data_IF_503261543012
#
_entry.id   IF_503261543012
#
_cell.length_a   1.000
_cell.length_b   1.000
_cell.length_c   1.000
_cell.angle_alpha   90.00
_cell.angle_beta   90.00
_cell.angle_gamma   90.00
#
_symmetry.space_group_name_H-M   'P 1'
#
loop_
_entity.id
_entity.type
_entity.pdbx_description
1 polymer ?
#
# COMPACT_ATOMS: atom_id res chain seq x y z
N UNK A 1 -20.07 -0.64 -21.54
CA UNK A 1 -19.11 -1.89 -20.48
C UNK A 1 -18.80 -1.03 -18.69
N UNK A 2 -19.30 -1.83 -18.39
CA UNK A 2 -20.52 -1.69 -16.84
C UNK A 2 -18.93 -1.27 -15.70
N UNK A 3 -19.27 0.01 -14.62
CA UNK A 3 -18.19 -0.13 -14.04
C UNK A 3 -18.20 -1.00 -12.71
N UNK A 4 -18.23 -2.10 -12.89
CA UNK A 4 -17.93 -3.31 -12.11
C UNK A 4 -17.13 -3.14 -11.67
N UNK A 5 -15.35 -2.95 -12.39
CA UNK A 5 -13.91 -2.87 -12.15
C UNK A 5 -13.74 -1.71 -10.93
N UNK A 6 -14.28 -0.79 -10.71
CA UNK A 6 -14.26 -0.06 -9.44
C UNK A 6 -14.74 -0.38 -7.79
N UNK A 7 -15.63 -1.16 -7.65
CA UNK A 7 -15.59 -1.71 -6.72
C UNK A 7 -15.28 -2.16 -6.21
N UNK A 8 -14.75 -3.34 -6.70
CA UNK A 8 -13.49 -4.03 -6.31
C UNK A 8 -12.61 -3.44 -5.48
N UNK A 9 -11.94 -2.43 -6.37
CA UNK A 9 -10.75 -1.29 -6.00
C UNK A 9 -11.39 -0.59 -4.48
N UNK A 10 -12.53 -0.28 -4.32
CA UNK A 10 -13.15 0.46 -2.90
C UNK A 10 -13.27 -0.40 -1.53
N UNK A 11 -12.32 -1.82 -2.02
CA UNK A 11 -12.83 -2.48 -0.53
C UNK A 11 -12.45 -2.04 0.64
N UNK A 12 -13.08 -2.94 1.53
CA UNK A 12 -12.73 -2.74 2.87
C UNK A 12 -11.44 -2.31 3.09
N UNK A 13 -11.19 -1.07 4.08
CA UNK A 13 -9.89 -0.53 4.36
C UNK A 13 -9.07 -1.46 4.81
N UNK A 14 -7.66 -1.75 3.50
CA UNK A 14 -6.54 -2.69 3.93
C UNK A 14 -5.58 -2.16 5.20
N UNK A 15 -5.55 -3.27 5.76
CA UNK A 15 -4.71 -3.20 6.87
C UNK A 15 -2.86 -2.64 5.86
N UNK A 16 -2.41 -2.48 6.48
CA UNK A 16 -0.66 -2.43 6.01
C UNK A 16 -0.42 -3.74 5.45
N UNK A 17 -0.57 -3.94 4.23
CA UNK A 17 0.21 -5.67 3.92
C UNK A 17 1.44 -5.96 4.67
N UNK A 18 1.67 -7.01 4.96
CA UNK A 18 2.93 -7.53 5.90
C UNK A 18 3.92 -7.59 5.06
N UNK A 19 5.08 -6.75 4.97
CA UNK A 19 6.34 -6.44 4.71
C UNK A 19 7.02 -7.42 4.35
N UNK A 20 6.61 -8.44 5.48
CA UNK A 20 7.26 -9.66 5.72
C UNK A 20 7.40 -10.57 4.66
N UNK A 21 5.98 -11.19 4.37
CA UNK A 21 5.81 -11.82 3.14
C UNK A 21 6.51 -11.24 1.87
N UNK A 22 6.64 -9.39 1.01
CA UNK A 22 7.10 -9.15 0.62
C UNK A 22 8.48 -9.40 0.58
N UNK A 23 9.09 -9.01 1.54
CA UNK A 23 10.23 -9.41 2.10
C UNK A 23 10.80 -10.66 1.60
N UNK A 24 10.07 -11.81 1.71
CA UNK A 24 10.77 -13.30 1.40
C UNK A 24 10.29 -13.59 -0.04
N UNK A 25 9.46 -12.50 -0.93
CA UNK A 25 9.86 -12.61 -2.15
C UNK A 25 11.17 -12.45 -3.27
N UNK A 26 11.11 -11.09 -2.51
CA UNK A 26 12.69 -10.47 -2.79
C UNK A 26 13.88 -11.20 -2.56
N UNK A 27 13.93 -11.64 -1.33
CA UNK A 27 14.75 -12.85 -1.38
C UNK A 27 15.40 -14.24 -2.04
N UNK A 28 14.17 -13.96 -1.99
CA UNK A 28 13.99 -15.61 -3.45
C UNK A 28 14.36 -15.32 -4.83
N UNK A 29 14.52 -14.12 -5.12
CA UNK A 29 14.37 -13.56 -6.42
C UNK A 29 13.56 -13.52 -7.26
N UNK A 30 12.01 -13.99 -6.88
CA UNK A 30 10.78 -13.73 -7.45
C UNK A 30 10.58 -11.86 -8.08
N UNK A 31 11.17 -11.28 -7.67
CA UNK A 31 11.10 -9.80 -8.01
C UNK A 31 12.68 -9.08 -7.50
N UNK A 32 12.46 -8.45 -8.57
CA UNK A 32 13.71 -7.00 -8.65
C UNK A 32 13.05 -5.57 -7.95
N UNK A 33 12.17 -5.57 -7.95
CA UNK A 33 11.12 -4.39 -7.97
C UNK A 33 9.81 -4.10 -7.22
N UNK A 34 9.24 -3.80 -6.55
CA UNK A 34 7.86 -3.69 -6.19
C UNK A 34 7.47 -1.44 -5.98
N UNK A 35 6.22 -2.25 -6.83
CA UNK A 35 5.49 -0.95 -6.51
C UNK A 35 4.40 -0.93 -5.55
N UNK A 36 4.84 0.58 -5.24
CA UNK A 36 3.50 0.64 -3.88
C UNK A 36 2.73 1.79 -4.18
N UNK A 37 1.34 1.74 -3.86
CA UNK A 37 0.47 2.41 -4.33
C UNK A 37 -0.03 3.07 -3.34
N UNK A 38 -1.03 2.12 -2.51
CA UNK A 38 -2.30 2.59 -1.69
C UNK A 38 -1.63 3.40 -0.51
N UNK A 39 -0.25 2.96 0.06
CA UNK A 39 0.67 3.50 1.27
C UNK A 39 0.71 4.54 0.98
N UNK A 40 1.25 4.94 -0.72
CA UNK A 40 2.08 6.14 -0.79
C UNK A 40 0.69 7.69 -0.59
N UNK A 41 -0.30 6.96 -1.04
CA UNK A 41 -1.71 8.00 -1.07
C UNK A 41 -1.76 8.39 0.17
N UNK A 42 -1.77 7.64 1.12
CA UNK A 42 -2.21 7.96 2.70
C UNK A 42 -1.04 8.35 3.72
N UNK A 43 0.23 8.41 3.09
CA UNK A 43 1.59 9.01 3.97
C UNK A 43 2.49 8.96 3.11
N UNK A 44 3.05 10.13 2.42
CA UNK A 44 3.87 10.35 1.89
C UNK A 44 5.34 10.28 2.35
N UNK A 45 5.43 9.87 3.25
CA UNK A 45 6.88 9.77 4.09
C UNK A 45 6.85 8.20 3.95
N UNK A 46 5.85 7.30 3.73
CA UNK A 46 6.00 5.50 3.82
C UNK A 46 7.66 5.37 3.61
N UNK A 47 8.25 5.55 2.12
CA UNK A 47 9.11 5.19 1.95
C UNK A 47 10.03 5.19 3.14
N UNK A 48 10.64 6.68 3.69
CA UNK A 48 11.64 6.89 4.88
C UNK A 48 11.13 6.22 6.21
N UNK A 49 9.62 6.17 6.64
CA UNK A 49 9.48 5.32 7.64
C UNK A 49 9.98 3.79 7.36
N UNK A 50 9.84 3.03 6.33
CA UNK A 50 9.93 1.60 6.10
C UNK A 50 11.71 1.87 5.95
N UNK A 51 12.50 2.64 5.35
CA UNK A 51 14.30 2.60 5.90
C UNK A 51 14.66 2.60 6.83
N UNK A 52 13.27 3.77 8.05
CA UNK A 52 13.57 3.75 9.34
C UNK A 52 13.34 2.62 9.90
N UNK A 53 12.69 1.33 9.72
CA UNK A 53 12.08 0.48 10.64
C UNK A 53 10.98 0.79 11.47
N UNK A 54 10.32 2.02 10.48
CA UNK A 54 9.05 2.52 11.60
C UNK A 54 7.93 2.47 11.25
N UNK A 55 7.61 0.79 10.88
CA UNK A 55 6.29 -0.02 10.33
C UNK A 55 5.10 0.46 11.02
N UNK A 56 5.16 0.27 12.17
CA UNK A 56 3.94 0.59 13.07
C UNK A 56 3.76 2.46 13.27
N UNK A 57 4.56 2.97 12.81
CA UNK A 57 3.77 4.02 12.57
C UNK A 57 3.48 4.60 10.93
N UNK A 58 3.17 3.59 9.82
CA UNK A 58 2.48 3.95 8.82
C UNK A 58 0.85 3.99 8.83
N UNK A 59 0.69 4.34 7.95
CA UNK A 59 -0.94 4.78 8.01
C UNK A 59 -1.63 4.05 7.20
N UNK A 60 -2.63 3.18 7.77
CA UNK A 60 -3.78 2.18 6.82
C UNK A 60 -4.03 3.42 6.19
N UNK A 61 -5.17 2.46 4.98
CA UNK A 61 -5.52 3.03 3.68
C UNK A 61 -7.52 3.22 4.36
N UNK A 62 -7.61 4.14 3.79
CA UNK A 62 -8.62 3.96 3.48
C UNK A 62 -9.20 4.71 2.39
N UNK A 63 -10.44 3.93 1.87
CA UNK A 63 -11.35 4.47 0.17
C UNK A 63 -11.29 6.06 0.20
N UNK A 64 -11.88 6.35 1.28
CA UNK A 64 -12.30 8.22 1.35
C UNK A 64 -11.05 9.12 1.20
N UNK A 65 -9.68 8.37 1.33
CA UNK A 65 -8.49 9.47 0.93
C UNK A 65 -8.46 9.86 -0.26
N UNK A 66 -9.43 9.06 -1.24
CA UNK A 66 -9.41 9.33 -2.96
C UNK A 66 -10.48 10.97 -2.76
N UNK A 67 -11.46 10.82 -2.01
CA UNK A 67 -11.65 12.35 -2.10
C UNK A 67 -11.53 13.23 -1.45
N UNK A 68 -9.80 13.27 -1.21
CA UNK A 68 -9.18 14.27 -0.43
C UNK A 68 -8.09 14.36 -1.60
N UNK A 69 -8.23 13.87 -3.03
CA UNK A 69 -6.92 14.10 -3.63
C UNK A 69 -7.90 15.43 -4.77
N UNK A 70 -7.67 16.36 -4.11
CA UNK A 70 -8.43 17.55 -5.27
C UNK A 70 -7.50 18.41 -6.20
#
# INVERSE_FOLDING_TARGET
>A
MTGEHIDTLMGEGSNAASLDHLLGLVERGDFDLVAVGRGMLVDPDWANKVREGRIDQLRNWHPDVLNSLS
#
